data_IF_053578695540
#
_entry.id   IF_053578695540
#
_cell.length_a   1.000
_cell.length_b   1.000
_cell.length_c   1.000
_cell.angle_alpha   90.00
_cell.angle_beta   90.00
_cell.angle_gamma   90.00
#
_symmetry.space_group_name_H-M   'P 1'
#
loop_
_entity.id
_entity.type
_entity.pdbx_description
1 polymer ?
#
# COMPACT_ATOMS: atom_id res chain seq x y z
N UNK A 1 -11.70 18.69 -8.03
CA UNK A 1 -10.59 18.55 -8.01
C UNK A 1 -10.61 18.47 -6.54
N UNK A 2 -10.66 17.13 -5.91
CA UNK A 2 -10.42 16.93 -4.79
C UNK A 2 -8.81 16.86 -4.22
N UNK A 3 -7.94 17.43 -4.00
CA UNK A 3 -6.59 17.90 -3.63
C UNK A 3 -5.72 16.47 -2.96
N UNK A 4 -4.71 16.15 -3.00
CA UNK A 4 -4.13 14.69 -2.37
C UNK A 4 -3.90 14.83 -1.05
N UNK A 5 -3.59 16.31 -0.55
CA UNK A 5 -3.62 16.58 0.49
C UNK A 5 -5.04 17.25 1.31
N UNK A 6 -6.07 17.51 0.70
CA UNK A 6 -7.16 17.81 1.48
C UNK A 6 -7.44 16.93 2.63
N UNK A 7 -7.87 17.05 3.63
CA UNK A 7 -8.65 16.35 4.54
C UNK A 7 -10.14 15.96 4.10
N UNK A 8 -10.52 14.95 4.46
CA UNK A 8 -11.48 14.46 3.92
C UNK A 8 -12.52 14.26 5.02
N UNK A 9 -13.56 15.39 5.14
CA UNK A 9 -14.15 15.56 6.12
C UNK A 9 -15.03 14.19 6.45
N UNK A 10 -15.00 13.39 7.48
CA UNK A 10 -16.32 12.21 7.21
C UNK A 10 -16.74 11.99 8.70
N UNK A 11 -17.73 11.28 9.17
CA UNK A 11 -17.93 10.67 10.36
C UNK A 11 -17.74 9.16 10.72
N UNK A 12 -17.31 8.54 9.70
CA UNK A 12 -16.77 7.11 10.05
C UNK A 12 -15.87 6.53 11.35
N UNK A 13 -15.88 5.06 11.01
CA UNK A 13 -15.28 4.41 12.38
C UNK A 13 -14.01 5.24 12.74
N UNK A 14 -12.81 5.81 11.69
CA UNK A 14 -11.92 6.21 12.05
C UNK A 14 -11.94 7.47 12.41
N UNK A 15 -12.85 8.09 12.59
CA UNK A 15 -13.31 9.47 12.90
C UNK A 15 -13.81 9.82 14.03
N UNK A 16 -13.56 8.96 14.66
CA UNK A 16 -14.04 8.24 15.83
C UNK A 16 -13.05 7.96 17.05
N UNK A 17 -11.47 7.42 16.35
CA UNK A 17 -10.10 6.78 17.01
C UNK A 17 -10.10 8.38 17.82
N UNK A 18 -9.56 7.62 18.08
CA UNK A 18 -8.13 8.84 19.28
C UNK A 18 -7.14 9.72 18.38
N UNK A 19 -6.49 10.23 17.59
CA UNK A 19 -5.16 10.96 16.98
C UNK A 19 -4.29 10.21 17.03
N UNK A 20 -4.05 9.89 18.05
CA UNK A 20 -2.60 9.15 18.87
C UNK A 20 -2.52 7.82 17.95
N UNK A 21 -4.03 6.77 18.32
CA UNK A 21 -4.24 5.82 17.59
C UNK A 21 -3.79 5.46 16.25
N UNK A 22 -4.47 6.19 15.60
CA UNK A 22 -4.12 6.48 13.92
C UNK A 22 -3.05 6.94 13.94
N UNK A 23 -1.80 7.21 14.27
CA UNK A 23 -0.58 7.69 14.08
C UNK A 23 0.05 6.44 13.86
N UNK A 24 -0.09 6.18 15.56
CA UNK A 24 0.47 4.62 15.61
C UNK A 24 0.43 3.07 14.90
N UNK A 25 -0.81 3.53 14.59
CA UNK A 25 -1.02 2.15 13.95
C UNK A 25 -0.54 2.09 12.12
N UNK A 26 -0.58 3.64 11.77
CA UNK A 26 0.49 4.19 10.65
C UNK A 26 1.51 3.49 10.41
N UNK A 27 2.39 3.74 11.85
CA UNK A 27 3.51 3.87 12.07
C UNK A 27 3.88 2.36 11.90
N UNK A 28 3.42 1.66 12.83
CA UNK A 28 3.25 0.13 13.14
C UNK A 28 3.08 -0.87 11.53
N UNK A 29 2.09 -0.56 10.92
CA UNK A 29 2.23 -1.09 9.75
C UNK A 29 3.10 -1.03 8.47
N UNK A 30 3.57 0.53 9.21
CA UNK A 30 4.90 0.44 7.82
C UNK A 30 5.81 0.12 8.04
N UNK A 31 6.32 -0.07 9.50
CA UNK A 31 7.38 -0.84 9.89
C UNK A 31 7.21 -1.98 9.54
N UNK A 32 5.62 -2.91 9.91
CA UNK A 32 5.80 -4.39 9.81
C UNK A 32 6.19 -4.84 7.81
N UNK A 33 5.45 -4.02 7.37
CA UNK A 33 5.60 -4.02 5.82
C UNK A 33 7.44 -3.83 5.34
N UNK A 34 8.29 -2.79 6.06
CA UNK A 34 9.31 -2.66 6.07
C UNK A 34 10.31 -4.41 6.21
N UNK A 35 10.60 -4.59 7.25
CA UNK A 35 10.79 -5.60 8.27
C UNK A 35 10.07 -7.10 7.84
N UNK A 36 9.40 -7.09 7.10
CA UNK A 36 8.39 -8.55 6.89
C UNK A 36 8.83 -8.79 5.24
N UNK A 37 9.81 -9.95 4.87
CA UNK A 37 9.90 -10.30 3.66
C UNK A 37 8.51 -11.50 2.63
N UNK A 38 8.20 -11.75 3.51
CA UNK A 38 6.84 -12.93 2.88
C UNK A 38 5.84 -12.37 2.31
N UNK A 39 5.33 -12.62 1.20
CA UNK A 39 4.67 -11.80 0.04
C UNK A 39 3.30 -12.63 0.88
N UNK A 40 2.87 -13.72 1.04
CA UNK A 40 1.89 -13.71 2.19
C UNK A 40 1.49 -13.18 3.18
N UNK A 41 2.23 -12.84 4.11
CA UNK A 41 1.92 -11.24 4.58
C UNK A 41 1.91 -10.55 4.50
N UNK A 42 2.53 -10.21 3.54
CA UNK A 42 2.61 -8.37 3.31
C UNK A 42 1.14 -8.45 2.09
N UNK A 43 0.47 -9.46 1.35
CA UNK A 43 -1.03 -9.56 0.59
C UNK A 43 -1.88 -9.58 1.82
N UNK A 44 -1.76 -10.03 3.09
CA UNK A 44 -2.61 -10.25 3.94
C UNK A 44 -2.87 -9.04 4.57
N UNK A 45 -1.53 -8.32 5.29
CA UNK A 45 -1.39 -7.11 5.08
C UNK A 45 -2.56 -5.99 4.68
N UNK A 46 -1.98 -6.25 2.87
CA UNK A 46 -2.77 -4.97 2.09
C UNK A 46 -4.38 -5.29 2.14
N UNK A 47 -4.80 -6.61 2.21
CA UNK A 47 -6.19 -6.85 2.43
C UNK A 47 -7.05 -6.71 3.70
N UNK A 48 -5.92 -6.21 4.57
CA UNK A 48 -6.46 -5.77 5.73
C UNK A 48 -6.42 -4.15 5.34
N UNK A 49 -6.05 -3.60 5.06
CA UNK A 49 -5.64 -2.29 4.72
C UNK A 49 -7.19 -1.69 3.94
N UNK A 50 -7.13 -2.49 3.11
CA UNK A 50 -8.50 -2.33 1.46
C UNK A 50 -9.61 -2.94 2.85
N UNK A 51 -9.90 -3.75 3.65
CA UNK A 51 -11.11 -3.55 4.17
C UNK A 51 -11.07 -2.68 5.10
N UNK A 52 -10.31 -2.25 6.03
CA UNK A 52 -10.10 -1.06 6.70
C UNK A 52 -10.77 0.65 6.37
N UNK A 53 -10.14 0.53 4.75
CA UNK A 53 -10.63 1.74 3.47
C UNK A 53 -12.16 1.62 3.71
N UNK A 54 -12.64 0.43 3.21
CA UNK A 54 -14.16 -0.16 2.76
C UNK A 54 -14.68 0.55 3.98
N UNK A 55 -14.15 -0.09 5.64
CA UNK A 55 -15.02 0.38 6.54
C UNK A 55 -15.52 1.88 7.11
N UNK A 56 -14.04 2.30 6.38
CA UNK A 56 -13.94 3.59 6.53
C UNK A 56 -14.33 4.73 5.68
N UNK A 57 -14.94 4.23 4.80
CA UNK A 57 -15.60 4.91 3.72
C UNK A 57 -14.32 5.72 2.71
N UNK A 58 -13.38 5.04 2.80
CA UNK A 58 -11.88 5.53 2.31
C UNK A 58 -11.54 4.46 0.84
N UNK A 59 -11.96 3.84 0.60
CA UNK A 59 -12.05 2.83 -0.36
C UNK A 59 -11.65 3.41 -1.81
N UNK A 60 -12.57 4.35 -2.06
CA UNK A 60 -12.12 4.78 -3.77
C UNK A 60 -10.79 5.50 -3.79
N UNK A 61 -10.64 6.54 -2.87
CA UNK A 61 -9.68 7.56 -2.66
C UNK A 61 -8.14 6.48 -2.41
N UNK A 62 -8.25 5.85 -1.73
CA UNK A 62 -6.84 4.66 -1.86
C UNK A 62 -6.90 3.68 -3.14
N UNK A 63 -7.78 3.27 -3.51
CA UNK A 63 -7.75 2.61 -4.69
C UNK A 63 -7.22 3.53 -5.72
N UNK A 64 -7.28 4.96 -6.12
CA UNK A 64 -6.99 6.05 -7.05
C UNK A 64 -5.62 5.93 -6.49
N UNK A 65 -4.91 6.41 -5.29
CA UNK A 65 -3.91 6.18 -4.99
C UNK A 65 -2.96 4.76 -5.50
N UNK A 66 -3.74 4.28 -5.26
CA UNK A 66 -2.65 2.93 -5.71
C UNK A 66 -2.51 2.23 -6.88
N UNK A 67 -3.01 2.55 -8.26
CA UNK A 67 -2.91 3.27 -9.34
C UNK A 67 -1.47 4.07 -9.88
N UNK A 68 -1.27 4.76 -9.14
CA UNK A 68 -0.50 5.89 -8.92
C UNK A 68 0.83 5.36 -8.21
N UNK A 69 0.88 4.75 -7.41
CA UNK A 69 1.68 3.68 -6.77
C UNK A 69 2.08 2.62 -7.76
N UNK A 70 1.38 1.84 -8.32
CA UNK A 70 1.95 0.56 -9.46
C UNK A 70 2.04 1.33 -10.41
N UNK A 71 1.63 2.23 -11.19
CA UNK A 71 2.41 2.72 -12.25
C UNK A 71 4.52 3.13 -11.67
N UNK A 72 4.38 3.94 -10.29
CA UNK A 72 5.51 4.25 -10.28
C UNK A 72 6.47 2.65 -10.23
N UNK A 73 5.88 1.54 -9.39
CA UNK A 73 6.25 0.70 -8.72
C UNK A 73 6.71 -0.50 -9.73
N UNK A 74 6.21 -0.28 -11.12
CA UNK A 74 6.37 -1.16 -12.45
C UNK A 74 7.61 -0.21 -12.90
N UNK A 75 8.23 0.80 -12.74
CA UNK A 75 9.27 1.76 -13.68
C UNK A 75 10.80 1.05 -12.72
N UNK A 76 10.57 1.30 -11.25
CA UNK A 76 11.09 1.14 -10.26
C UNK A 76 11.39 -0.83 -10.49
N UNK A 77 10.50 -1.65 -10.59
CA UNK A 77 10.46 -2.96 -10.43
C UNK A 77 11.22 -3.65 -11.91
N UNK A 78 11.14 -2.64 -12.86
CA UNK A 78 11.70 -2.79 -14.28
C UNK A 78 13.62 -2.75 -14.41
N UNK A 79 13.11 -1.57 -13.58
CA UNK A 79 14.97 -1.23 -12.82
C UNK A 79 16.16 -2.19 -12.40
N UNK A 80 14.97 -2.97 -11.19
CA UNK A 80 15.54 -4.10 -10.38
C UNK A 80 15.65 -5.08 -10.97
N UNK A 81 14.85 -5.52 -11.99
CA UNK A 81 15.33 -6.47 -12.75
C UNK A 81 16.19 -6.41 -13.57
N UNK A 82 16.57 -5.35 -13.92
CA UNK A 82 17.30 -5.07 -15.49
C UNK A 82 18.64 -4.80 -14.35
N UNK A 83 18.82 -4.03 -13.34
CA UNK A 83 20.15 -3.98 -12.69
C UNK A 83 20.78 -4.66 -11.56
N UNK A 84 19.92 -6.09 -10.95
CA UNK A 84 19.94 -7.27 -9.91
C UNK A 84 20.43 -7.76 -10.66
N UNK A 85 22.08 -8.25 -10.87
CA UNK A 85 22.35 -10.03 -11.15
C UNK A 85 22.29 -11.05 -10.96
N UNK A 86 21.20 -10.98 -9.45
CA UNK A 86 21.08 -12.66 -8.93
C UNK A 86 19.58 -12.38 -8.75
N UNK A 87 18.64 -13.82 -8.65
CA UNK A 87 17.62 -14.03 -8.65
C UNK A 87 16.72 -15.21 -9.15
N UNK A 88 15.49 -15.21 -8.39
CA UNK A 88 14.91 -16.50 -9.01
C UNK A 88 14.20 -16.82 -10.37
N UNK A 89 14.69 -17.32 -11.39
CA UNK A 89 14.05 -17.25 -12.67
C UNK A 89 12.74 -17.72 -12.51
N UNK A 90 11.88 -16.78 -13.05
CA UNK A 90 10.73 -17.26 -12.75
C UNK A 90 9.82 -17.03 -14.27
N UNK A 91 10.70 -16.93 -15.57
CA UNK A 91 10.58 -16.99 -16.82
C UNK A 91 10.98 -16.89 -18.08
N UNK A 92 11.50 -17.20 -19.23
CA UNK A 92 12.31 -16.75 -20.02
C UNK A 92 11.90 -15.70 -21.41
N UNK A 93 12.21 -14.40 -21.73
CA UNK A 93 11.70 -13.79 -22.13
C UNK A 93 12.05 -14.03 -23.40
N UNK A 94 13.13 -15.00 -24.01
CA UNK A 94 13.54 -15.36 -25.22
C UNK A 94 14.01 -17.02 -24.71
N UNK A 95 13.57 -17.88 -26.09
CA UNK A 95 13.60 -19.29 -25.53
C UNK A 95 15.12 -20.03 -25.68
#
# INVERSE_FOLDING_TARGET
>A
MAEILQYVPGNGIFHRLHPVTKILFIVLVSLVTILVTSVAVLAGILLLVFVLAFAGHLLRPVIQQMILILMMSVVIYLITILTVPEGAVIGYLVP
#
